data_IF_819860230257
#
_entry.id   IF_819860230257
#
_cell.length_a   1.000
_cell.length_b   1.000
_cell.length_c   1.000
_cell.angle_alpha   90.00
_cell.angle_beta   90.00
_cell.angle_gamma   90.00
#
_symmetry.space_group_name_H-M   'P 1'
#
loop_
_entity.id
_entity.type
_entity.pdbx_description
1 polymer ?
#
# COMPACT_ATOMS: atom_id res chain seq x y z
N UNK A 1 -48.71 43.93 13.31
CA UNK A 1 -47.64 42.88 13.30
C UNK A 1 -47.08 42.11 12.72
N UNK A 2 -45.99 42.30 12.94
CA UNK A 2 -44.68 41.64 12.14
C UNK A 2 -43.77 40.62 12.43
N UNK A 3 -43.78 39.39 11.72
CA UNK A 3 -42.91 38.27 12.57
C UNK A 3 -41.71 38.48 12.93
N UNK A 4 -41.04 38.41 13.73
CA UNK A 4 -39.39 38.32 13.68
C UNK A 4 -38.67 37.38 12.94
N UNK A 5 -37.60 38.11 12.33
CA UNK A 5 -36.86 36.75 11.53
C UNK A 5 -36.15 35.91 11.67
N UNK A 6 -35.88 35.08 10.84
CA UNK A 6 -35.00 33.46 11.79
C UNK A 6 -33.82 33.29 12.03
N UNK A 7 -33.28 33.09 13.41
CA UNK A 7 -32.21 33.22 13.76
C UNK A 7 -31.23 32.19 12.72
N UNK A 8 -29.61 32.37 12.63
CA UNK A 8 -28.90 31.96 11.51
C UNK A 8 -28.64 30.64 12.12
N UNK A 9 -28.79 29.43 11.41
CA UNK A 9 -28.21 28.08 11.92
C UNK A 9 -26.92 28.04 11.81
N UNK A 10 -26.48 27.60 13.03
CA UNK A 10 -25.05 27.06 13.43
C UNK A 10 -24.64 25.97 11.96
N UNK A 11 -23.69 26.48 11.44
CA UNK A 11 -22.91 25.05 10.02
C UNK A 11 -22.38 24.46 11.45
N UNK A 12 -22.77 22.96 11.43
CA UNK A 12 -22.21 21.88 11.77
C UNK A 12 -20.70 21.78 10.73
N UNK A 13 -19.70 21.49 11.75
CA UNK A 13 -18.43 21.59 11.60
C UNK A 13 -18.26 19.88 10.63
N UNK A 14 -17.48 19.99 9.53
CA UNK A 14 -17.28 19.13 8.68
C UNK A 14 -16.38 17.78 9.91
N UNK A 15 -16.99 16.38 9.30
CA UNK A 15 -16.42 15.37 10.22
C UNK A 15 -14.87 15.46 9.74
N UNK A 16 -14.26 15.27 11.18
CA UNK A 16 -12.41 15.07 10.88
C UNK A 16 -12.47 14.09 10.44
N UNK A 17 -11.84 14.37 9.24
CA UNK A 17 -11.54 12.73 8.56
C UNK A 17 -10.27 11.56 9.24
N UNK A 18 -10.76 10.79 9.70
CA UNK A 18 -10.25 9.84 10.55
C UNK A 18 -9.33 9.50 9.98
N UNK A 19 -7.56 9.70 10.36
CA UNK A 19 -6.79 9.47 9.06
C UNK A 19 -6.11 8.16 9.93
N UNK A 20 -6.47 7.03 8.71
CA UNK A 20 -6.04 5.58 9.32
C UNK A 20 -4.38 5.83 9.78
N UNK A 21 -4.30 5.46 10.94
CA UNK A 21 -2.81 5.40 11.35
C UNK A 21 -2.00 4.23 11.08
N UNK A 22 -1.08 5.25 10.59
CA UNK A 22 -0.05 4.28 9.74
C UNK A 22 0.07 3.03 10.20
N UNK A 23 -0.81 1.45 9.12
CA UNK A 23 -0.13 0.68 9.87
C UNK A 23 1.67 0.26 10.13
N UNK A 24 1.57 -1.00 11.50
CA UNK A 24 3.16 -0.73 11.47
C UNK A 24 4.02 -1.14 10.02
N UNK A 25 5.08 -0.61 9.50
CA UNK A 25 6.30 -1.21 8.60
C UNK A 25 6.18 -2.77 8.86
N UNK A 26 5.10 -3.11 7.74
CA UNK A 26 4.96 -5.17 7.44
C UNK A 26 6.54 -5.00 7.04
N UNK A 27 7.40 -5.86 7.90
CA UNK A 27 8.65 -7.08 7.82
C UNK A 27 8.59 -7.44 6.51
N UNK A 28 8.33 -6.72 5.28
CA UNK A 28 8.42 -7.67 4.01
C UNK A 28 9.60 -7.79 3.57
N UNK A 29 9.72 -8.85 3.12
CA UNK A 29 11.94 -8.76 2.85
C UNK A 29 10.87 -9.86 1.33
N UNK A 30 11.85 -9.60 0.45
CA UNK A 30 11.87 -10.04 -1.29
C UNK A 30 12.67 -10.93 -0.94
N UNK A 31 12.05 -12.44 -1.16
CA UNK A 31 12.76 -13.73 -0.81
C UNK A 31 13.65 -14.15 -2.20
N UNK A 32 12.86 -13.90 -3.70
CA UNK A 32 13.62 -14.18 -4.48
C UNK A 32 12.40 -13.85 -5.72
N UNK A 33 12.37 -13.67 -6.97
CA UNK A 33 11.72 -13.98 -8.14
C UNK A 33 11.81 -14.62 -9.00
N UNK A 34 11.00 -15.61 -9.45
CA UNK A 34 10.48 -16.74 -10.23
C UNK A 34 9.58 -16.49 -11.09
N UNK A 35 10.29 -16.73 -12.38
CA UNK A 35 9.37 -17.02 -13.70
C UNK A 35 8.98 -18.03 -13.73
N UNK A 36 6.89 -17.52 -13.68
CA UNK A 36 6.32 -18.79 -13.85
C UNK A 36 5.51 -18.54 -15.18
N UNK A 37 6.04 -19.74 -16.17
CA UNK A 37 5.82 -19.45 -17.84
C UNK A 37 6.34 -17.96 -18.06
N UNK A 38 5.42 -17.60 -18.63
CA UNK A 38 6.04 -16.05 -19.49
C UNK A 38 5.94 -15.14 -18.65
N UNK A 39 5.56 -15.18 -16.97
CA UNK A 39 5.24 -13.92 -16.33
C UNK A 39 6.11 -14.77 -15.15
N UNK A 40 6.99 -12.92 -15.00
CA UNK A 40 7.66 -13.52 -13.51
C UNK A 40 6.46 -12.70 -12.10
N UNK A 41 7.41 -13.88 -10.85
CA UNK A 41 6.31 -13.15 -9.92
C UNK A 41 7.59 -13.10 -8.92
N UNK A 42 6.84 -12.89 -7.80
CA UNK A 42 7.75 -11.60 -6.52
C UNK A 42 7.31 -13.04 -5.65
N UNK A 43 8.28 -13.93 -4.72
CA UNK A 43 7.95 -14.31 -3.70
C UNK A 43 8.79 -13.32 -2.39
N UNK A 44 7.69 -13.08 -1.29
CA UNK A 44 8.21 -11.94 -0.54
C UNK A 44 7.44 -12.33 1.03
N UNK A 45 8.21 -13.34 1.69
CA UNK A 45 8.47 -13.00 3.16
C UNK A 45 7.97 -11.57 3.66
N UNK A 46 6.48 -12.20 4.42
CA UNK A 46 5.41 -10.86 5.06
C UNK A 46 5.65 -11.59 6.56
N UNK A 47 5.93 -10.70 7.56
CA UNK A 47 5.81 -11.17 9.02
C UNK A 47 5.92 -13.03 8.57
N UNK A 48 7.28 -13.59 8.51
CA UNK A 48 7.76 -15.03 8.32
C UNK A 48 6.92 -16.02 7.23
N UNK A 49 5.68 -15.62 6.89
CA UNK A 49 4.66 -16.17 5.70
C UNK A 49 5.63 -16.27 4.09
N UNK A 50 5.71 -16.62 3.49
CA UNK A 50 6.04 -16.38 2.36
C UNK A 50 5.22 -16.64 1.27
N UNK A 51 4.95 -15.56 0.40
CA UNK A 51 3.47 -15.34 -0.53
C UNK A 51 4.11 -15.01 -1.71
N UNK A 52 3.27 -15.74 -2.73
CA UNK A 52 3.27 -15.20 -4.41
C UNK A 52 2.72 -13.92 -4.38
N UNK A 53 3.42 -13.12 -5.43
CA UNK A 53 2.89 -11.39 -5.51
C UNK A 53 3.07 -11.24 -6.84
N UNK A 54 1.80 -11.10 -7.73
CA UNK A 54 1.92 -10.71 -9.22
C UNK A 54 2.89 -9.43 -9.41
N UNK A 55 2.48 -8.84 -10.53
CA UNK A 55 2.82 -7.33 -11.23
C UNK A 55 1.24 -6.96 -10.99
N UNK A 56 1.18 -5.91 -10.08
CA UNK A 56 -0.04 -5.02 -9.95
C UNK A 56 -0.65 -6.15 -8.74
N UNK A 57 -0.08 -6.39 -7.76
CA UNK A 57 -1.01 -6.79 -6.80
C UNK A 57 -0.15 -6.21 -5.27
N UNK A 58 -1.17 -6.20 -4.49
CA UNK A 58 -0.63 -5.54 -2.90
C UNK A 58 -0.03 -6.49 -2.23
N UNK A 59 1.25 -6.24 -1.64
CA UNK A 59 1.91 -6.42 -0.97
C UNK A 59 1.81 -6.65 0.47
N UNK A 60 0.49 -7.96 0.88
CA UNK A 60 -0.46 -7.92 2.06
C UNK A 60 -1.00 -6.66 2.19
N UNK A 61 -1.00 -6.32 4.03
CA UNK A 61 -1.48 -5.58 4.87
C UNK A 61 0.03 -3.88 4.71
N UNK A 62 1.13 -4.08 3.76
CA UNK A 62 2.60 -3.25 3.84
C UNK A 62 1.65 -2.15 3.17
N UNK A 63 0.92 -1.83 3.06
CA UNK A 63 0.40 -1.15 1.57
C UNK A 63 1.89 -1.19 0.10
N UNK A 64 2.51 -1.83 0.15
CA UNK A 64 2.91 -1.97 -1.14
C UNK A 64 2.38 -2.53 -1.91
N UNK A 65 2.88 -1.86 -3.67
CA UNK A 65 2.25 -3.43 -4.23
C UNK A 65 3.45 -3.45 -5.37
N UNK A 66 3.05 -4.34 -5.91
CA UNK A 66 4.37 -4.90 -7.24
C UNK A 66 4.12 -3.94 -8.07
N UNK A 67 4.67 -3.37 -8.66
CA UNK A 67 4.90 -2.38 -9.99
C UNK A 67 5.08 -2.85 -10.79
N UNK A 68 7.04 -3.66 -11.10
CA UNK A 68 7.35 -4.50 -12.13
C UNK A 68 7.94 -5.95 -11.78
N UNK A 69 8.92 -6.18 -12.42
CA UNK A 69 9.58 -7.01 -11.95
C UNK A 69 10.70 -7.10 -13.48
N UNK A 70 11.88 -6.26 -13.16
CA UNK A 70 12.76 -6.04 -14.11
C UNK A 70 14.78 -7.19 -13.74
N UNK A 71 14.46 -8.04 -14.59
CA UNK A 71 15.72 -9.23 -14.74
C UNK A 71 16.14 -9.53 -13.20
N UNK A 72 16.57 -9.01 -12.31
CA UNK A 72 16.81 -9.46 -10.86
C UNK A 72 15.54 -8.51 -9.82
N UNK A 73 15.07 -7.21 -10.08
CA UNK A 73 14.55 -6.37 -8.94
C UNK A 73 13.13 -6.81 -8.87
N UNK A 74 12.31 -6.24 -7.99
CA UNK A 74 11.24 -6.06 -7.78
C UNK A 74 11.02 -4.37 -7.69
N UNK A 75 10.11 -4.20 -8.21
CA UNK A 75 10.20 -2.80 -8.40
C UNK A 75 8.93 -2.40 -7.58
N UNK A 76 8.59 -2.17 -6.05
CA UNK A 76 7.36 -2.08 -5.67
C UNK A 76 6.92 -0.35 -5.21
N UNK A 77 6.03 0.29 -5.31
CA UNK A 77 5.41 1.17 -4.78
C UNK A 77 4.24 1.53 -3.86
N UNK A 78 4.28 2.41 -3.22
CA UNK A 78 3.02 2.48 -1.76
C UNK A 78 3.11 4.29 -1.71
N UNK A 79 1.96 4.93 -2.28
CA UNK A 79 1.22 6.13 -1.64
C UNK A 79 2.48 7.07 -2.57
N UNK A 80 2.62 6.69 -3.79
CA UNK A 80 3.48 7.39 -4.97
C UNK A 80 4.76 7.23 -4.64
N UNK A 81 5.62 6.83 -3.84
CA UNK A 81 6.77 6.56 -3.44
C UNK A 81 6.72 4.77 -4.62
N UNK A 82 7.95 4.99 -4.97
CA UNK A 82 8.74 4.27 -5.77
C UNK A 82 10.19 3.39 -5.22
N UNK A 83 10.28 2.20 -5.64
CA UNK A 83 11.59 1.50 -4.94
C UNK A 83 11.63 0.34 -5.66
N UNK A 84 12.93 0.54 -5.49
CA UNK A 84 13.88 -1.22 -6.29
C UNK A 84 14.22 -1.41 -4.90
N UNK A 85 13.67 -3.21 -4.84
CA UNK A 85 14.63 -3.79 -4.13
C UNK A 85 14.89 -5.37 -4.80
N UNK A 86 15.63 -5.83 -4.41
CA UNK A 86 16.67 -7.41 -4.75
C UNK A 86 16.21 -8.10 -3.46
N UNK A 87 16.42 -9.76 -4.04
CA UNK A 87 16.35 -10.32 -3.19
C UNK A 87 17.37 -10.36 -1.79
N UNK A 88 16.77 -11.00 -1.02
CA UNK A 88 17.35 -10.93 0.10
C UNK A 88 17.02 -9.26 0.96
N UNK A 89 16.45 -8.14 0.63
CA UNK A 89 16.15 -7.01 1.16
C UNK A 89 14.82 -6.93 1.62
N UNK A 90 14.84 -6.21 2.61
CA UNK A 90 13.61 -5.54 3.50
C UNK A 90 13.38 -4.54 3.37
N UNK A 91 12.17 -4.25 2.97
CA UNK A 91 11.22 -2.68 2.72
C UNK A 91 10.15 -2.56 3.60
#
# INVERSE_FOLDING_TARGET
MIPPPPAPQRAAAPPSAVVPSPAPPANSTLVGLVEFGDRPVALINIDGVVQRINVGEAIGNSGWTLFSINKQEAVIRRNGEVRSVYAGQKF
#
